data_IF_548816632701
#
_entry.id   IF_548816632701
#
_cell.length_a   1.000
_cell.length_b   1.000
_cell.length_c   1.000
_cell.angle_alpha   90.00
_cell.angle_beta   90.00
_cell.angle_gamma   90.00
#
_symmetry.space_group_name_H-M   'P 1'
#
loop_
_entity.id
_entity.type
_entity.pdbx_description
1 polymer ?
#
# COMPACT_ATOMS: atom_id res chain seq x y z
N UNK A 1 22.31 -22.10 -19.94
CA UNK A 1 22.88 -21.52 -18.80
C UNK A 1 23.32 -19.76 -18.92
N UNK A 2 22.04 -19.25 -19.30
CA UNK A 2 22.17 -17.55 -19.16
C UNK A 2 22.59 -16.96 -17.03
N UNK A 3 23.92 -16.66 -17.48
CA UNK A 3 24.46 -15.94 -16.57
C UNK A 3 23.95 -14.57 -16.44
N UNK A 4 22.99 -13.55 -15.68
CA UNK A 4 22.75 -12.36 -15.07
C UNK A 4 24.08 -11.92 -14.66
N UNK A 5 24.17 -11.49 -14.88
CA UNK A 5 25.46 -10.03 -14.55
C UNK A 5 24.92 -8.98 -14.02
N UNK A 6 24.46 -9.04 -11.92
CA UNK A 6 24.03 -8.03 -11.65
C UNK A 6 25.31 -6.87 -11.41
N UNK A 7 25.14 -6.09 -12.38
CA UNK A 7 25.70 -4.56 -12.27
C UNK A 7 25.42 -4.03 -11.54
N UNK A 8 25.80 -4.00 -10.03
CA UNK A 8 25.94 -3.47 -9.10
C UNK A 8 26.42 -1.71 -9.36
N UNK A 9 25.49 -0.50 -9.55
CA UNK A 9 25.50 0.49 -10.03
C UNK A 9 26.35 1.38 -9.02
N UNK A 10 27.70 1.53 -8.59
CA UNK A 10 27.91 2.64 -7.43
C UNK A 10 27.64 3.21 -8.60
N UNK A 11 26.56 4.05 -7.54
CA UNK A 11 26.68 5.71 -7.91
C UNK A 11 27.56 6.76 -7.18
N UNK A 12 28.78 6.79 -8.15
CA UNK A 12 29.21 8.19 -8.09
C UNK A 12 29.05 9.06 -8.97
N UNK A 13 28.71 10.09 -8.61
CA UNK A 13 28.38 11.58 -9.49
C UNK A 13 27.01 11.89 -9.61
N UNK A 14 26.93 12.43 -8.71
CA UNK A 14 26.60 13.73 -8.72
C UNK A 14 25.52 14.34 -7.16
N UNK A 15 26.36 14.98 -5.96
CA UNK A 15 25.75 14.87 -4.90
C UNK A 15 25.78 16.85 -4.98
N UNK A 16 25.25 17.64 -5.93
CA UNK A 16 24.73 19.16 -6.23
C UNK A 16 23.48 18.97 -5.30
N UNK A 17 22.88 18.31 -4.52
CA UNK A 17 21.75 18.47 -4.02
C UNK A 17 21.50 18.19 -2.62
N UNK A 18 21.91 18.36 -1.56
CA UNK A 18 21.70 18.55 -0.13
C UNK A 18 21.66 17.06 0.40
N UNK A 19 22.86 16.04 0.31
CA UNK A 19 22.71 14.91 0.62
C UNK A 19 21.34 14.30 0.10
N UNK A 20 20.53 14.72 -0.06
CA UNK A 20 19.07 13.06 -1.27
C UNK A 20 19.90 12.57 -2.02
N UNK A 21 20.03 11.52 -2.26
CA UNK A 21 20.38 10.61 -3.45
C UNK A 21 19.93 10.16 -4.78
N UNK A 22 20.96 10.53 -5.44
CA UNK A 22 20.15 10.55 -6.95
C UNK A 22 19.53 9.76 -7.67
N UNK A 23 18.90 8.51 -6.77
CA UNK A 23 18.40 7.34 -7.40
C UNK A 23 16.71 8.21 -6.90
N UNK A 24 16.65 8.86 -6.18
CA UNK A 24 15.21 9.48 -5.75
C UNK A 24 15.08 10.38 -6.41
N UNK A 25 15.98 11.20 -6.87
CA UNK A 25 15.93 12.50 -7.84
C UNK A 25 15.11 12.22 -9.05
N UNK A 26 15.60 11.23 -9.71
CA UNK A 26 15.25 10.62 -10.83
C UNK A 26 13.92 10.22 -10.85
N UNK A 27 12.56 10.43 -10.19
CA UNK A 27 11.82 9.83 -10.15
C UNK A 27 10.51 10.96 -9.73
N UNK A 28 9.78 11.37 -10.66
CA UNK A 28 8.21 12.55 -10.03
C UNK A 28 7.32 12.22 -9.26
N UNK A 29 7.65 11.86 -8.17
CA UNK A 29 7.34 11.41 -6.97
C UNK A 29 7.34 12.48 -5.26
N UNK A 30 7.62 13.66 -5.68
CA UNK A 30 8.06 14.39 -4.92
C UNK A 30 6.62 15.77 -4.48
N UNK A 31 6.36 15.88 -3.37
CA UNK A 31 5.78 17.22 -2.34
C UNK A 31 6.30 17.55 -1.33
N UNK A 32 5.79 19.41 -1.17
CA UNK A 32 6.42 19.92 -0.20
C UNK A 32 5.22 19.96 1.02
N UNK A 33 6.03 19.76 2.26
CA UNK A 33 5.22 20.03 3.60
C UNK A 33 5.66 21.29 4.52
N UNK A 34 4.60 21.25 5.40
CA UNK A 34 5.42 22.44 6.53
C UNK A 34 4.39 21.84 7.24
N UNK A 35 5.43 21.63 8.89
CA UNK A 35 4.69 20.80 10.10
C UNK A 35 4.73 19.58 9.92
N UNK A 36 5.35 18.92 9.00
CA UNK A 36 5.21 17.51 8.39
C UNK A 36 3.55 16.85 7.41
N UNK A 37 3.35 18.36 7.23
CA UNK A 37 1.37 18.41 6.36
C UNK A 37 1.66 18.54 5.02
N UNK A 38 1.36 18.36 4.16
CA UNK A 38 1.19 18.35 2.75
C UNK A 38 1.25 19.70 2.27
N UNK A 39 1.45 20.35 1.56
CA UNK A 39 1.33 22.45 0.74
C UNK A 39 0.88 22.18 -0.23
N UNK A 40 2.02 21.13 -1.61
CA UNK A 40 2.00 21.52 -2.67
C UNK A 40 2.37 20.14 -3.00
N UNK A 41 1.19 19.38 -3.38
CA UNK A 41 0.06 19.58 -3.45
C UNK A 41 -0.81 19.52 -2.38
N UNK A 42 -1.96 20.54 -1.32
CA UNK A 42 -2.12 20.45 -0.01
C UNK A 42 -3.23 18.82 0.03
N UNK A 43 -3.64 18.56 -0.88
CA UNK A 43 -4.96 17.38 -0.97
C UNK A 43 -4.09 16.59 -2.54
N UNK A 44 -4.56 14.93 -2.50
CA UNK A 44 -4.52 14.50 -3.57
C UNK A 44 -3.10 14.01 -3.95
N UNK A 45 -1.86 14.06 -3.07
CA UNK A 45 -1.00 14.11 -3.46
C UNK A 45 -0.45 12.39 -3.77
N UNK A 46 -1.27 11.70 -3.31
CA UNK A 46 -1.76 9.82 -3.61
C UNK A 46 -2.03 9.96 -5.27
N UNK A 47 -2.09 10.92 -6.11
CA UNK A 47 -2.38 10.93 -7.07
C UNK A 47 -1.47 11.34 -8.00
N UNK A 48 -0.51 10.41 -8.61
CA UNK A 48 0.71 10.56 -9.78
C UNK A 48 0.75 11.68 -10.45
N UNK A 49 -0.87 12.34 -10.85
CA UNK A 49 -0.80 13.42 -11.78
C UNK A 49 -0.31 15.05 -11.00
N UNK A 50 -0.59 14.46 -9.68
CA UNK A 50 -0.34 16.05 -8.83
C UNK A 50 0.82 16.17 -8.38
N UNK A 51 1.69 15.13 -8.09
CA UNK A 51 3.38 15.02 -7.91
C UNK A 51 4.00 15.65 -8.84
N UNK A 52 5.65 16.23 -7.68
CA UNK A 52 6.11 17.17 -8.75
C UNK A 52 7.44 16.88 -8.77
N UNK A 53 8.23 16.81 -10.04
CA UNK A 53 9.62 16.16 -10.21
C UNK A 53 10.64 17.05 -8.67
N UNK A 54 11.95 16.38 -8.94
CA UNK A 54 12.89 16.71 -7.93
C UNK A 54 13.79 18.43 -7.82
N UNK A 55 13.14 18.77 -9.70
CA UNK A 55 13.47 20.72 -9.57
C UNK A 55 12.31 20.99 -9.57
N UNK A 56 11.21 20.74 -9.42
CA UNK A 56 9.83 21.78 -9.01
C UNK A 56 9.63 21.54 -7.50
N UNK A 57 10.25 20.55 -6.64
CA UNK A 57 9.87 20.43 -5.28
C UNK A 57 10.92 21.64 -4.80
N UNK A 58 11.68 21.33 -5.14
CA UNK A 58 13.21 22.02 -4.36
C UNK A 58 12.59 23.83 -4.46
N UNK A 59 12.72 24.52 -5.41
CA UNK A 59 12.07 25.61 -6.29
C UNK A 59 11.01 26.12 -5.10
N UNK A 60 9.91 25.03 -5.33
CA UNK A 60 8.42 25.19 -4.04
C UNK A 60 8.44 25.34 -2.93
N UNK A 61 9.55 24.35 -1.81
CA UNK A 61 9.91 24.59 -1.01
C UNK A 61 11.03 26.13 -0.48
N UNK A 62 11.64 26.11 -1.09
CA UNK A 62 12.19 27.13 -1.19
C UNK A 62 11.38 28.29 -0.99
N UNK A 63 10.06 28.58 -2.26
CA UNK A 63 8.92 29.58 -2.43
C UNK A 63 8.21 29.38 -1.04
N UNK A 64 8.04 28.38 -0.72
CA UNK A 64 7.27 28.34 0.51
C UNK A 64 7.45 27.91 1.94
N UNK A 65 8.76 28.29 1.96
CA UNK A 65 9.62 27.82 3.14
C UNK A 65 9.21 26.40 4.00
N UNK A 66 9.32 25.51 3.22
CA UNK A 66 9.08 24.22 3.57
C UNK A 66 9.92 23.17 3.03
N UNK A 67 9.53 21.79 3.40
CA UNK A 67 10.48 20.75 3.56
C UNK A 67 10.21 19.95 2.26
N UNK A 68 10.97 19.53 1.71
CA UNK A 68 10.60 18.27 0.33
C UNK A 68 10.49 16.96 1.34
N UNK A 69 9.45 16.25 0.51
CA UNK A 69 9.03 14.51 1.18
C UNK A 69 8.92 13.78 0.13
N UNK A 70 9.17 12.97 -0.45
CA UNK A 70 9.28 11.70 -1.17
C UNK A 70 7.74 10.94 -1.17
N UNK A 71 7.39 10.47 -2.10
CA UNK A 71 5.76 9.33 -1.84
C UNK A 71 6.39 8.13 -2.23
N UNK A 72 6.24 7.10 -1.23
CA UNK A 72 6.25 5.63 -1.53
C UNK A 72 4.91 5.19 -2.29
N UNK A 73 5.40 4.40 -3.21
CA UNK A 73 4.68 3.92 -4.69
C UNK A 73 4.97 2.55 -5.17
N UNK A 74 3.85 1.70 -5.22
CA UNK A 74 4.22 0.55 -5.71
C UNK A 74 4.78 0.04 -6.96
N UNK A 75 4.82 1.12 -7.91
CA UNK A 75 5.30 1.37 -8.92
C UNK A 75 6.85 1.62 -9.08
N UNK A 76 7.25 2.11 -8.02
CA UNK A 76 8.48 2.62 -7.63
C UNK A 76 9.27 1.19 -6.59
N UNK A 77 10.34 0.78 -6.99
CA UNK A 77 11.36 -0.48 -6.28
C UNK A 77 11.58 0.19 -4.46
N UNK A 78 11.13 1.40 -4.37
CA UNK A 78 11.40 1.73 -3.00
C UNK A 78 10.89 1.77 -1.88
N UNK A 79 12.01 1.42 -0.70
CA UNK A 79 10.77 0.27 0.45
C UNK A 79 11.63 1.73 1.78
N UNK A 80 10.65 2.21 2.60
CA UNK A 80 11.23 3.29 3.84
C UNK A 80 10.92 2.81 4.81
N UNK A 81 12.38 2.42 5.74
CA UNK A 81 12.17 1.92 6.97
C UNK A 81 12.09 3.68 7.65
N UNK A 82 11.49 3.73 8.84
CA UNK A 82 11.36 4.62 9.61
C UNK A 82 11.47 3.87 11.03
N UNK A 83 12.57 4.75 11.57
CA UNK A 83 13.29 4.34 13.17
C UNK A 83 12.87 5.50 14.03
N UNK A 84 11.77 5.57 14.22
CA UNK A 84 10.84 6.66 15.35
C UNK A 84 11.46 6.28 16.51
N UNK A 85 12.29 7.82 17.47
CA UNK A 85 12.51 7.65 18.37
C UNK A 85 13.22 6.69 19.23
N UNK A 86 14.15 6.35 18.06
CA UNK A 86 15.59 5.60 18.68
C UNK A 86 16.94 6.06 19.71
N UNK A 87 16.20 7.00 19.44
CA UNK A 87 17.65 8.17 20.21
C UNK A 87 17.79 8.07 21.33
N UNK A 88 18.29 7.59 22.06
CA UNK A 88 18.65 7.75 23.98
C UNK A 88 20.03 8.68 23.99
N UNK A 89 19.48 9.52 24.58
CA UNK A 89 20.04 11.13 25.04
C UNK A 89 21.06 11.64 23.61
N UNK A 90 21.93 11.74 23.34
CA UNK A 90 23.45 11.99 21.98
C UNK A 90 23.04 11.39 21.18
N UNK A 91 23.21 9.73 21.33
CA UNK A 91 23.55 8.13 20.54
C UNK A 91 22.17 7.83 20.23
N UNK A 92 22.02 7.02 18.64
CA UNK A 92 21.41 6.35 18.38
C UNK A 92 21.45 5.37 19.27
N UNK A 93 20.36 4.04 19.46
CA UNK A 93 19.84 2.90 20.20
C UNK A 93 21.22 1.78 19.29
N UNK A 94 21.98 0.73 20.00
CA UNK A 94 22.23 -0.09 19.11
C UNK A 94 21.42 -1.07 18.54
N UNK A 95 20.22 -0.95 18.49
CA UNK A 95 19.27 -1.66 18.31
C UNK A 95 19.38 -0.87 16.78
N UNK A 96 18.95 0.01 16.54
CA UNK A 96 18.72 0.85 15.45
C UNK A 96 19.67 1.04 14.36
N UNK A 97 20.98 1.24 14.58
CA UNK A 97 22.10 1.33 14.68
C UNK A 97 22.19 -0.11 14.04
N UNK A 98 22.40 -1.14 14.38
CA UNK A 98 22.26 -2.60 14.27
C UNK A 98 21.43 -2.68 12.96
N UNK A 99 20.09 -2.34 12.38
CA UNK A 99 19.25 -2.68 11.54
C UNK A 99 19.35 -1.31 10.33
N UNK A 100 20.18 0.04 10.19
CA UNK A 100 20.84 0.76 9.47
C UNK A 100 22.05 -0.24 9.05
N UNK A 101 22.74 -0.54 9.72
CA UNK A 101 24.12 -1.35 8.90
C UNK A 101 23.60 -2.97 8.58
N UNK A 102 23.20 -3.22 9.15
CA UNK A 102 22.27 -4.43 7.67
C UNK A 102 21.80 -3.95 6.54
N UNK A 103 20.82 -2.95 6.94
CA UNK A 103 20.32 -2.41 5.62
C UNK A 103 21.74 -1.70 4.90
N UNK A 104 22.32 -1.43 4.90
CA UNK A 104 23.34 -0.47 4.62
C UNK A 104 22.79 0.10 3.46
N UNK A 105 22.40 1.19 3.34
CA UNK A 105 21.44 1.83 1.99
C UNK A 105 21.22 3.48 2.44
N UNK A 106 21.25 4.44 1.54
CA UNK A 106 20.67 5.34 2.13
C UNK A 106 19.98 5.50 3.41
N UNK A 107 20.24 6.39 4.41
CA UNK A 107 20.16 6.79 5.55
C UNK A 107 20.16 8.10 6.27
N UNK A 108 19.39 8.72 6.92
CA UNK A 108 19.29 10.15 7.01
C UNK A 108 18.84 10.12 8.41
N UNK A 109 19.24 11.15 9.02
CA UNK A 109 18.30 12.03 10.38
C UNK A 109 17.13 12.38 9.80
N UNK A 110 16.22 11.88 10.74
CA UNK A 110 14.52 12.47 10.54
C UNK A 110 14.25 13.73 10.92
N UNK A 111 13.39 14.18 10.59
CA UNK A 111 13.42 15.85 10.63
C UNK A 111 12.73 16.05 12.55
N UNK A 112 12.90 14.74 12.82
CA UNK A 112 12.24 14.95 14.06
C UNK A 112 13.63 14.89 15.00
N UNK A 113 14.85 14.80 14.86
CA UNK A 113 16.36 14.43 15.04
C UNK A 113 16.24 13.73 16.14
N UNK A 114 15.30 12.36 16.25
CA UNK A 114 15.39 11.18 16.81
C UNK A 114 14.89 9.93 16.79
N UNK A 115 14.90 10.08 15.37
CA UNK A 115 14.71 8.75 14.72
C UNK A 115 15.55 9.01 13.47
N UNK A 116 15.97 8.05 12.42
CA UNK A 116 16.10 7.58 11.39
C UNK A 116 15.23 7.02 10.19
N UNK A 117 15.89 7.65 8.81
CA UNK A 117 14.59 7.27 7.49
C UNK A 117 16.30 5.71 6.81
N UNK A 118 15.64 5.19 6.49
CA UNK A 118 16.74 4.30 5.61
C UNK A 118 15.59 4.15 4.57
N UNK A 119 16.43 4.49 3.25
CA UNK A 119 15.55 4.09 1.96
C UNK A 119 16.57 2.98 1.55
N UNK A 120 15.64 1.86 1.01
CA UNK A 120 16.47 0.76 0.29
C UNK A 120 15.85 0.70 -1.13
N UNK A 121 16.24 -0.33 -1.69
CA UNK A 121 15.36 -1.48 -3.07
C UNK A 121 14.85 -2.70 -2.72
N UNK A 122 13.67 -3.05 -2.42
CA UNK A 122 13.07 -4.14 -2.39
C UNK A 122 11.60 -4.93 -1.95
N UNK A 123 11.07 -5.74 -1.72
CA UNK A 123 10.01 -5.83 -1.84
C UNK A 123 10.23 -6.29 0.13
N UNK A 124 8.56 -5.76 0.05
CA UNK A 124 7.93 -6.42 1.96
C UNK A 124 7.11 -7.98 1.50
N UNK A 125 7.00 -8.23 2.82
CA UNK A 125 6.23 -9.38 2.95
C UNK A 125 4.75 -9.06 3.35
N UNK A 126 3.80 -9.12 2.60
CA UNK A 126 2.52 -9.07 3.23
C UNK A 126 1.95 -9.72 4.73
N UNK A 127 2.58 -10.61 4.66
CA UNK A 127 2.65 -11.53 6.32
C UNK A 127 3.03 -10.92 7.28
N UNK A 128 3.57 -9.56 7.58
CA UNK A 128 3.95 -8.86 8.65
C UNK A 128 3.65 -7.53 8.90
N UNK A 129 2.80 -6.66 9.88
CA UNK A 129 2.82 -5.95 10.03
C UNK A 129 3.46 -4.60 10.11
N UNK A 130 3.09 -3.07 9.53
CA UNK A 130 3.65 -2.32 9.07
C UNK A 130 4.59 -1.24 10.17
N UNK A 131 4.32 -1.92 11.76
CA UNK A 131 5.08 -1.35 12.78
C UNK A 131 5.05 -2.03 13.84
N UNK A 132 6.56 -1.82 14.27
CA UNK A 132 6.67 -3.01 15.84
C UNK A 132 7.41 -2.19 16.46
N UNK A 133 7.31 -2.21 17.94
CA UNK A 133 7.83 -2.00 18.95
C UNK A 133 9.39 -2.29 18.80
N UNK A 134 10.62 -1.33 19.23
CA UNK A 134 11.68 -2.20 19.47
C UNK A 134 11.89 -2.60 20.32
N UNK A 135 13.40 -3.20 21.29
CA UNK A 135 13.43 -3.77 22.21
C UNK A 135 14.02 -2.25 23.05
N UNK A 136 15.09 -1.49 22.34
CA UNK A 136 15.42 -0.29 23.31
C UNK A 136 14.55 0.56 22.83
N UNK A 137 13.62 0.57 23.05
CA UNK A 137 12.27 2.00 23.08
C UNK A 137 12.28 2.62 21.31
N UNK A 138 11.42 3.00 21.14
CA UNK A 138 11.03 3.61 19.60
C UNK A 138 10.50 2.72 18.82
N UNK A 139 10.09 2.91 18.15
CA UNK A 139 9.30 1.58 16.67
C UNK A 139 9.90 1.81 15.24
N UNK A 140 9.93 1.02 15.05
CA UNK A 140 10.36 0.41 13.75
C UNK A 140 8.66 0.62 12.36
N UNK A 141 8.64 1.60 11.63
CA UNK A 141 8.06 0.92 10.43
C UNK A 141 8.42 1.20 9.17
N UNK A 142 7.73 0.30 8.15
CA UNK A 142 7.83 0.04 6.94
C UNK A 142 7.13 0.39 6.26
N UNK A 143 7.46 1.05 5.00
CA UNK A 143 6.13 1.41 3.94
C UNK A 143 6.78 1.33 2.60
N UNK A 144 6.30 0.93 1.74
CA UNK A 144 6.59 0.79 0.20
C UNK A 144 5.32 1.48 -0.28
N UNK A 145 4.42 1.94 -0.07
CA UNK A 145 3.29 2.73 -0.54
C UNK A 145 2.53 3.38 0.12
N UNK A 146 1.70 4.19 -0.42
CA UNK A 146 0.38 5.26 0.60
C UNK A 146 0.99 6.25 1.86
N UNK A 147 2.20 6.55 1.65
CA UNK A 147 3.24 7.11 2.73
C UNK A 147 4.16 7.77 2.10
N UNK A 148 4.48 8.90 2.43
CA UNK A 148 5.73 9.89 2.43
C UNK A 148 6.31 9.83 3.56
N UNK A 149 7.86 10.42 3.19
CA UNK A 149 8.71 10.53 4.01
C UNK A 149 9.28 12.11 3.57
N UNK A 150 9.20 13.17 4.63
CA UNK A 150 10.42 14.42 5.16
C UNK A 150 11.08 13.92 5.00
N UNK A 151 12.14 14.06 3.56
CA UNK A 151 13.71 14.00 3.33
C UNK A 151 14.24 15.62 3.86
N UNK A 152 15.41 15.20 5.07
CA UNK A 152 16.26 16.47 5.81
C UNK A 152 17.44 16.39 4.37
N UNK A 153 18.00 15.62 4.50
CA UNK A 153 19.15 15.57 3.94
C UNK A 153 20.58 15.35 4.59
N UNK A 154 19.66 14.96 5.74
CA UNK A 154 20.73 15.19 6.61
C UNK A 154 21.51 13.54 6.82
N UNK A 155 22.37 13.11 6.19
CA UNK A 155 23.16 12.07 5.80
C UNK A 155 23.59 11.36 7.14
N UNK A 156 22.98 10.38 7.42
CA UNK A 156 24.02 9.50 8.75
C UNK A 156 25.06 8.82 7.91
N UNK A 157 26.22 8.90 9.02
CA UNK A 157 27.54 7.63 8.35
C UNK A 157 28.18 7.54 7.02
N UNK A 158 27.39 8.82 6.54
CA UNK A 158 27.99 8.75 4.70
C UNK A 158 27.12 7.68 3.89
N UNK A 159 26.24 7.11 4.46
CA UNK A 159 25.19 6.17 3.99
C UNK A 159 24.21 7.24 2.52
N UNK A 160 24.64 7.64 1.71
CA UNK A 160 24.35 8.30 0.52
C UNK A 160 23.22 7.68 -0.16
N UNK A 161 23.87 6.59 -0.37
CA UNK A 161 23.57 5.68 -2.06
C UNK A 161 22.49 4.84 -1.73
N UNK A 162 21.21 4.98 -2.40
CA UNK A 162 20.68 3.64 -2.18
C UNK A 162 20.71 2.25 -2.47
N UNK A 163 20.87 1.17 -1.74
CA UNK A 163 20.94 0.00 -2.45
C UNK A 163 19.92 -0.78 -2.41
N UNK A 164 20.35 -1.92 -3.27
CA UNK A 164 19.45 -2.92 -3.71
C UNK A 164 19.54 -4.12 -2.30
N UNK A 165 18.91 -4.22 -1.67
CA UNK A 165 18.86 -5.46 -0.25
C UNK A 165 17.06 -5.81 -0.53
N UNK A 166 16.94 -6.97 -1.49
CA UNK A 166 15.64 -7.44 -1.39
C UNK A 166 15.74 -8.49 -0.45
N UNK A 167 16.59 -9.24 -0.13
CA UNK A 167 16.75 -10.51 1.03
C UNK A 167 16.41 -9.68 2.20
N UNK A 168 17.70 -8.49 2.36
CA UNK A 168 17.69 -7.99 3.97
C UNK A 168 16.41 -7.40 4.24
N UNK A 169 15.66 -6.62 2.99
CA UNK A 169 14.42 -6.10 3.51
C UNK A 169 13.50 -7.20 4.32
N UNK A 170 13.03 -8.24 3.83
CA UNK A 170 12.68 -9.50 4.34
C UNK A 170 13.02 -9.63 5.38
N UNK A 171 14.05 -9.95 5.79
CA UNK A 171 14.93 -10.93 7.16
C UNK A 171 14.72 -9.41 8.33
N UNK A 172 14.80 -8.12 7.92
CA UNK A 172 14.58 -7.05 9.20
C UNK A 172 13.30 -6.91 9.54
N UNK A 173 12.34 -7.09 8.36
CA UNK A 173 10.90 -6.80 8.80
C UNK A 173 10.37 -8.17 9.65
N UNK A 174 10.77 -9.50 8.92
CA UNK A 174 10.56 -10.88 10.23
C UNK A 174 11.27 -10.27 11.17
N UNK A 175 12.88 -10.00 11.54
CA UNK A 175 12.97 -9.97 12.53
C UNK A 175 12.31 -9.32 13.67
N UNK A 176 11.74 -7.52 13.35
CA UNK A 176 11.50 -6.72 14.03
C UNK A 176 10.22 -6.43 13.90
N UNK A 177 9.03 -6.65 13.02
CA UNK A 177 7.85 -6.79 12.93
C UNK A 177 7.07 -7.36 13.18
N UNK A 178 5.65 -7.31 14.02
CA UNK A 178 4.81 -8.76 14.69
C UNK A 178 4.49 -9.80 13.08
N UNK A 179 4.41 -10.66 12.92
CA UNK A 179 3.44 -11.03 11.80
C UNK A 179 1.73 -10.77 11.95
N UNK A 180 1.47 -10.75 10.82
CA UNK A 180 -0.50 -10.92 10.86
C UNK A 180 -0.42 -12.00 11.00
N UNK A 181 -1.61 -11.95 11.69
CA UNK A 181 -2.23 -13.27 12.33
C UNK A 181 -3.10 -13.91 11.02
N UNK A 182 -2.53 -15.26 10.61
CA UNK A 182 -3.37 -15.80 9.63
C UNK A 182 -4.69 -15.62 9.80
N UNK A 183 -5.49 -14.67 8.74
CA UNK A 183 -7.14 -15.32 8.94
C UNK A 183 -7.07 -16.27 8.24
N UNK A 184 -7.30 -17.48 8.98
CA UNK A 184 -7.67 -18.76 8.68
C UNK A 184 -9.32 -18.34 8.62
N UNK A 185 -9.76 -18.60 7.66
CA UNK A 185 -10.80 -18.64 7.50
C UNK A 185 -11.61 -20.36 8.16
N UNK A 186 -11.19 -20.63 8.56
CA UNK A 186 -12.24 -21.94 8.94
C UNK A 186 -13.53 -21.93 8.82
N UNK A 187 -13.47 -22.21 7.18
CA UNK A 187 -15.03 -22.55 6.68
C UNK A 187 -15.11 -23.77 7.10
N UNK A 188 -15.63 -23.23 8.43
CA UNK A 188 -16.38 -24.54 8.95
C UNK A 188 -17.76 -24.50 8.39
N UNK A 189 -17.83 -25.42 6.81
CA UNK A 189 -19.07 -25.51 6.20
C UNK A 189 -19.39 -26.55 7.02
N UNK A 190 -20.58 -25.75 8.07
CA UNK A 190 -21.59 -26.66 8.74
C UNK A 190 -22.52 -26.97 7.18
N UNK A 191 -23.00 -28.34 6.69
CA UNK A 191 -23.64 -28.64 5.82
C UNK A 191 -24.91 -28.21 6.13
N UNK A 192 -25.65 -26.61 5.42
CA UNK A 192 -26.66 -26.77 5.95
C UNK A 192 -27.04 -27.32 5.14
N UNK A 193 -28.20 -28.84 5.45
CA UNK A 193 -28.89 -29.41 4.82
C UNK A 193 -30.12 -28.78 3.67
N UNK A 194 -30.07 -29.25 2.77
CA UNK A 194 -31.60 -28.49 1.49
C UNK A 194 -32.56 -28.24 2.10
N UNK A 195 -33.13 -28.96 3.63
CA UNK A 195 -34.04 -29.14 4.19
C UNK A 195 -34.44 -28.13 4.86
N UNK A 196 -34.81 -27.04 4.66
CA UNK A 196 -35.69 -25.77 5.43
C UNK A 196 -35.41 -24.49 5.03
N UNK A 197 -35.72 -24.28 3.60
CA UNK A 197 -35.86 -23.03 3.20
C UNK A 197 -37.18 -23.13 3.02
N UNK A 198 -38.05 -22.11 4.22
CA UNK A 198 -39.29 -21.95 4.25
C UNK A 198 -39.68 -21.13 2.58
N UNK A 199 -40.52 -21.08 1.92
CA UNK A 199 -40.49 -19.90 0.98
C UNK A 199 -41.32 -19.14 1.26
N UNK A 200 -40.52 -17.88 2.36
CA UNK A 200 -41.53 -16.70 3.04
C UNK A 200 -40.60 -15.76 3.11
N UNK A 201 -40.62 -14.81 2.18
CA UNK A 201 -40.21 -13.49 2.04
C UNK A 201 -39.06 -13.36 3.47
N UNK A 202 -37.46 -13.10 2.93
CA UNK A 202 -36.83 -11.67 2.66
C UNK A 202 -36.11 -11.79 2.10
N UNK A 203 -35.56 -11.88 0.34
CA UNK A 203 -34.06 -11.78 0.40
C UNK A 203 -33.65 -10.47 0.51
N UNK A 204 -32.79 -10.49 1.84
CA UNK A 204 -31.90 -8.58 1.99
C UNK A 204 -31.70 -8.54 0.65
N UNK A 205 -32.42 -7.16 0.32
CA UNK A 205 -32.06 -6.42 -0.52
C UNK A 205 -30.52 -5.71 -0.75
N UNK A 206 -30.23 -5.56 -2.03
CA UNK A 206 -28.78 -4.89 -2.15
C UNK A 206 -28.75 -3.86 -1.23
N UNK A 207 -29.95 -2.47 -0.73
CA UNK A 207 -29.47 -1.95 -0.17
C UNK A 207 -29.79 -2.35 1.54
N UNK A 208 -30.02 -2.89 1.99
CA UNK A 208 -29.98 -3.90 3.57
C UNK A 208 -28.75 -4.23 3.82
N UNK A 209 -27.98 -4.59 2.51
CA UNK A 209 -26.10 -4.94 2.40
C UNK A 209 -25.77 -3.64 2.45
N UNK A 210 -25.87 -2.68 1.73
CA UNK A 210 -25.24 -1.43 2.13
C UNK A 210 -25.28 -0.86 3.02
N UNK A 211 -26.67 -0.84 4.22
CA UNK A 211 -26.50 -0.51 5.17
C UNK A 211 -25.85 -1.14 6.45
N UNK A 212 -25.20 -2.01 6.62
CA UNK A 212 -24.42 -3.38 7.14
C UNK A 212 -23.18 -2.64 7.18
N UNK A 213 -22.51 -2.74 5.50
CA UNK A 213 -21.26 -2.34 5.82
C UNK A 213 -21.01 -0.79 6.17
N UNK A 214 -21.52 0.30 6.01
CA UNK A 214 -20.87 1.34 6.78
C UNK A 214 -21.31 1.49 8.27
N UNK A 215 -22.18 0.63 8.90
CA UNK A 215 -22.42 0.60 10.51
C UNK A 215 -20.65 -0.09 11.54
N UNK A 216 -20.33 -0.89 10.36
CA UNK A 216 -18.70 -1.35 10.66
C UNK A 216 -17.66 -0.41 10.67
N UNK A 217 -17.69 0.72 9.48
CA UNK A 217 -16.88 1.36 9.23
C UNK A 217 -16.99 2.82 9.83
N UNK A 218 -18.19 2.93 10.59
CA UNK A 218 -18.43 4.08 11.49
C UNK A 218 -17.70 4.03 12.90
N UNK A 219 -17.71 3.34 13.38
CA UNK A 219 -17.21 2.07 14.85
C UNK A 219 -15.85 1.79 15.28
N UNK A 220 -14.86 1.75 14.45
CA UNK A 220 -13.21 1.76 15.22
C UNK A 220 -12.88 2.90 14.94
N UNK A 221 -12.25 3.80 16.13
CA UNK A 221 -11.06 4.54 16.43
C UNK A 221 -9.54 4.14 15.60
N UNK A 222 -9.99 3.27 14.63
CA UNK A 222 -8.48 2.40 14.51
C UNK A 222 -8.16 2.35 12.84
N UNK A 223 -7.16 2.37 12.88
CA UNK A 223 -6.65 2.17 11.58
C UNK A 223 -7.05 1.30 10.20
N UNK A 224 -8.48 1.88 9.15
CA UNK A 224 -8.94 0.70 8.18
C UNK A 224 -7.58 0.38 7.44
N UNK A 225 -7.50 -0.87 8.07
CA UNK A 225 -6.37 -1.76 7.15
C UNK A 225 -7.04 -1.85 5.41
N UNK A 226 -5.61 -1.42 4.75
CA UNK A 226 -5.78 -2.20 3.46
C UNK A 226 -5.95 -2.98 2.87
N UNK A 227 -6.46 -4.57 3.52
CA UNK A 227 -8.44 -5.48 3.31
C UNK A 227 -8.92 -5.01 3.61
N UNK A 228 -9.20 -4.02 4.65
CA UNK A 228 -10.87 -3.55 4.83
C UNK A 228 -11.02 -2.76 3.54
N UNK A 229 -10.25 -2.31 2.93
CA UNK A 229 -10.62 -1.19 1.45
C UNK A 229 -10.69 -2.62 0.66
N UNK A 230 -9.82 -3.35 0.38
CA UNK A 230 -9.84 -4.24 -0.77
C UNK A 230 -11.05 -5.46 -0.81
N UNK A 231 -11.48 -5.67 0.37
CA UNK A 231 -12.60 -6.21 0.81
C UNK A 231 -13.97 -5.70 0.24
N UNK A 232 -13.94 -4.34 0.53
CA UNK A 232 -14.87 -3.74 -0.29
C UNK A 232 -15.15 -3.40 -1.36
N UNK A 233 -14.30 -3.33 -1.89
CA UNK A 233 -14.04 -3.24 -3.61
C UNK A 233 -14.57 -4.40 -4.46
N UNK A 234 -13.75 -5.92 -3.65
CA UNK A 234 -13.76 -6.87 -4.00
C UNK A 234 -15.22 -7.34 -4.23
N UNK A 235 -16.02 -7.72 -2.84
CA UNK A 235 -17.40 -7.30 -2.90
C UNK A 235 -18.23 -6.28 -3.75
N UNK A 236 -18.00 -5.00 -4.07
CA UNK A 236 -18.74 -4.30 -5.03
C UNK A 236 -18.33 -5.22 -6.25
N UNK A 237 -17.14 -5.55 -6.39
CA UNK A 237 -16.46 -6.49 -7.91
C UNK A 237 -17.12 -7.87 -8.15
N UNK A 238 -17.44 -8.29 -7.01
CA UNK A 238 -18.25 -9.63 -6.72
C UNK A 238 -19.61 -9.14 -7.56
N UNK A 239 -20.10 -8.49 -7.08
CA UNK A 239 -21.80 -8.22 -7.02
C UNK A 239 -22.15 -7.40 -8.46
N UNK A 240 -20.82 -6.69 -9.08
CA UNK A 240 -20.90 -5.97 -10.65
C UNK A 240 -21.08 -7.12 -11.41
N UNK A 241 -19.97 -7.95 -11.51
CA UNK A 241 -19.54 -9.40 -11.92
C UNK A 241 -21.16 -10.59 -11.85
N UNK A 242 -21.54 -10.29 -10.73
CA UNK A 242 -22.96 -11.53 -11.15
C UNK A 242 -24.42 -11.34 -11.97
N UNK A 243 -24.55 -9.25 -11.67
CA UNK A 243 -25.15 -8.51 -12.91
C UNK A 243 -24.77 -9.08 -14.01
N UNK A 244 -23.41 -9.05 -14.28
CA UNK A 244 -22.82 -9.01 -15.64
C UNK A 244 -23.30 -10.51 -16.19
N UNK A 245 -22.72 -11.42 -15.65
CA UNK A 245 -22.94 -13.02 -15.76
C UNK A 245 -24.36 -13.49 -15.77
N UNK A 246 -25.44 -12.73 -15.29
CA UNK A 246 -26.61 -12.79 -15.61
C UNK A 246 -27.51 -12.08 -16.64
N UNK A 247 -26.32 -11.45 -17.25
CA UNK A 247 -27.25 -10.80 -18.40
C UNK A 247 -25.94 -11.62 -19.83
N UNK A 248 -24.93 -12.48 -19.54
CA UNK A 248 -24.14 -12.89 -20.72
C UNK A 248 -24.93 -14.56 -20.82
N UNK A 249 -25.89 -15.11 -19.95
CA UNK A 249 -26.19 -16.57 -20.08
C UNK A 249 -27.49 -16.58 -20.78
N UNK A 250 -28.19 -15.84 -20.80
CA UNK A 250 -30.13 -14.83 -20.88
C UNK A 250 -29.92 -15.28 -22.32
N UNK A 251 -29.06 -15.20 -23.42
CA UNK A 251 -29.03 -14.60 -25.52
C UNK A 251 -29.03 -16.27 -25.70
N UNK A 252 -28.74 -17.03 -25.17
CA UNK A 252 -28.34 -18.32 -26.46
C UNK A 252 -29.28 -19.58 -25.80
N UNK A 253 -30.80 -19.34 -24.78
CA UNK A 253 -31.51 -19.85 -24.37
C UNK A 253 -32.86 -19.78 -24.35
N UNK A 254 -32.77 -18.67 -25.91
CA UNK A 254 -34.44 -18.74 -26.44
C UNK A 254 -34.32 -18.52 -28.22
N UNK A 255 -33.88 -19.52 -28.31
CA UNK A 255 -34.06 -20.30 -29.78
C UNK A 255 -33.53 -21.97 -29.31
N UNK A 256 -34.83 -22.64 -29.01
CA UNK A 256 -35.35 -24.18 -29.12
C UNK A 256 -36.45 -24.14 -28.38
N UNK A 257 -37.13 -24.42 -28.70
CA UNK A 257 -38.57 -24.79 -27.85
C UNK A 257 -39.71 -23.87 -27.47
N UNK A 258 -40.61 -23.90 -29.22
CA UNK A 258 -41.76 -23.06 -28.90
C UNK A 258 -42.37 -24.65 -29.45
N UNK A 259 -43.33 -24.75 -28.29
CA UNK A 259 -44.74 -25.68 -29.35
C UNK A 259 -45.95 -24.79 -28.82
N UNK A 260 -46.21 -23.61 -30.03
CA UNK A 260 -47.55 -23.78 -29.74
C UNK A 260 -48.85 -24.86 -30.22
N UNK A 261 -49.68 -25.52 -29.59
CA UNK A 261 -50.96 -25.84 -29.94
C UNK A 261 -52.02 -25.08 -29.59
N UNK A 262 -52.63 -24.69 -30.46
CA UNK A 262 -54.52 -24.52 -30.71
C UNK A 262 -54.86 -24.51 -32.15
N UNK A 263 -55.83 -25.97 -32.69
CA UNK A 263 -56.55 -25.29 -34.07
C UNK A 263 -57.74 -24.90 -34.10
N UNK A 264 -58.02 -24.02 -34.86
CA UNK A 264 -59.21 -23.88 -35.56
C UNK A 264 -59.46 -23.88 -37.00
N UNK A 265 -60.08 -24.46 -38.19
CA UNK A 265 -60.13 -24.54 -39.05
C UNK A 265 -61.27 -23.10 -39.55
N UNK A 266 -61.35 -22.68 -40.28
CA UNK A 266 -62.94 -22.78 -41.55
C UNK A 266 -62.07 -22.88 -42.92
N UNK A 267 -63.51 -23.70 -43.39
CA UNK A 267 -63.51 -24.10 -45.27
C UNK A 267 -64.49 -22.90 -45.57
N UNK A 268 -64.19 -22.72 -46.75
CA UNK A 268 -65.13 -22.39 -48.05
C UNK A 268 -63.75 -22.22 -49.27
N UNK A 269 -64.36 -23.13 -49.87
CA UNK A 269 -65.10 -23.23 -51.50
C UNK A 269 -66.30 -23.55 -51.29
#
# INVERSE_FOLDING_TARGET
MSRFEFTSQQDSEDNTGGGIPSRLKKHDQWLVTQDKKPVAPSEGWQESVNRLSFTEVQDKAEQLGGEVAFVFTESAPFVGFDLDDVKEGAEFTDEALGIVERLDSCTEVSSSGTGLHVIAEGDHSDDHKHRGDLSKGGHLELYDESRYFVLTGDVYDDFISVMSRPRVVQEVQCAHLPERPDCSFTSQQVPVSEQEFDRGETDATPEQVRRIIPACVKHSERDVDREGLRLCYLVGHQLEVHRAFTKYTITRITFLHNPMTTGRSPSTK
#
